data_IF_660938088256
#
_entry.id   IF_660938088256
#
_cell.length_a   1.000
_cell.length_b   1.000
_cell.length_c   1.000
_cell.angle_alpha   90.00
_cell.angle_beta   90.00
_cell.angle_gamma   90.00
#
_symmetry.space_group_name_H-M   'P 1'
#
loop_
_entity.id
_entity.type
_entity.pdbx_description
1 polymer ?
#
# COMPACT_ATOMS: atom_id res chain seq x y z
N UNK A 1 36.27 -20.19 8.55
CA UNK A 1 35.05 -20.20 7.33
C UNK A 1 34.30 -19.56 7.84
N UNK A 2 34.24 -17.88 7.68
CA UNK A 2 32.83 -17.11 7.88
C UNK A 2 32.32 -16.83 6.58
N UNK A 3 31.10 -17.67 6.71
CA UNK A 3 30.29 -17.64 5.32
C UNK A 3 29.36 -15.99 5.62
N UNK A 4 29.98 -15.23 5.04
CA UNK A 4 29.12 -13.97 4.75
C UNK A 4 27.98 -14.32 3.50
N UNK A 5 27.14 -14.93 3.67
CA UNK A 5 25.48 -14.41 3.12
C UNK A 5 25.94 -13.24 2.45
N UNK A 6 25.51 -12.92 1.16
CA UNK A 6 25.63 -12.19 0.38
C UNK A 6 23.93 -11.69 0.32
N UNK A 7 23.90 -10.62 1.55
CA UNK A 7 22.21 -10.15 1.70
C UNK A 7 22.35 -9.53 0.48
N UNK A 8 20.75 -9.66 -0.72
CA UNK A 8 20.87 -8.89 -1.47
C UNK A 8 20.68 -7.33 -1.37
N UNK A 9 21.43 -6.94 -1.42
CA UNK A 9 20.96 -5.09 -1.14
C UNK A 9 19.87 -4.37 -2.48
N UNK A 10 18.80 -5.06 -2.09
CA UNK A 10 17.65 -4.30 -2.97
C UNK A 10 18.18 -3.16 -2.93
N UNK A 11 18.48 -2.26 -3.76
CA UNK A 11 19.10 -1.10 -4.48
C UNK A 11 17.46 -0.48 -4.70
N UNK A 12 16.61 -0.81 -4.53
CA UNK A 12 15.25 -0.05 -4.96
C UNK A 12 14.61 0.65 -3.78
N UNK A 13 14.36 2.43 -4.21
CA UNK A 13 14.45 3.30 -3.44
C UNK A 13 13.03 3.16 -2.20
N UNK A 14 12.59 2.39 -3.14
CA UNK A 14 10.93 2.18 -2.69
C UNK A 14 11.36 0.94 -1.71
N UNK A 15 12.34 -0.37 -1.65
CA UNK A 15 12.19 -0.74 -0.40
C UNK A 15 12.22 -0.55 0.98
N UNK A 16 11.80 -1.55 1.91
CA UNK A 16 11.06 -1.38 3.26
C UNK A 16 12.60 -1.54 3.67
N UNK A 17 13.46 -0.77 4.54
CA UNK A 17 14.75 -1.22 4.97
C UNK A 17 14.73 -1.75 6.10
N UNK A 18 13.80 -2.37 6.97
CA UNK A 18 13.36 -2.94 8.38
C UNK A 18 13.38 -1.45 9.29
N UNK A 19 13.62 -2.13 10.89
CA UNK A 19 13.25 -0.78 11.90
C UNK A 19 13.62 0.00 11.52
N UNK A 20 15.04 0.25 11.14
CA UNK A 20 15.92 2.01 11.02
C UNK A 20 15.36 2.66 9.84
N UNK A 21 14.15 2.21 9.18
CA UNK A 21 13.52 2.79 8.10
C UNK A 21 12.47 3.89 8.36
N UNK A 22 12.81 4.93 8.93
CA UNK A 22 11.86 6.08 9.08
C UNK A 22 10.33 6.57 8.42
N UNK A 23 10.55 5.84 7.09
CA UNK A 23 9.13 6.12 6.39
C UNK A 23 8.06 4.59 6.69
N UNK A 24 6.97 4.99 6.65
CA UNK A 24 6.00 4.06 7.05
C UNK A 24 6.12 3.01 5.97
N UNK A 25 5.90 1.75 6.74
CA UNK A 25 6.03 0.39 5.81
C UNK A 25 4.68 0.00 4.84
N UNK A 26 4.76 0.05 3.62
CA UNK A 26 3.65 -0.29 2.59
C UNK A 26 3.49 -1.26 1.94
N UNK A 27 2.35 -1.96 2.28
CA UNK A 27 2.10 -3.33 1.53
C UNK A 27 1.03 -3.19 0.95
N UNK A 28 1.04 -3.98 -0.20
CA UNK A 28 -0.04 -4.18 -1.19
C UNK A 28 -0.30 -5.83 -1.25
N UNK A 29 -1.23 -5.67 -1.19
CA UNK A 29 -2.47 -7.25 -0.51
C UNK A 29 -3.69 -7.08 -1.75
N UNK A 30 -3.96 -8.18 -2.41
CA UNK A 30 -5.07 -8.81 -3.03
C UNK A 30 -6.56 -8.28 -1.94
N UNK A 31 -7.53 -8.09 -2.35
CA UNK A 31 -9.16 -8.32 -2.13
C UNK A 31 -9.21 -9.80 -1.37
N UNK A 32 -8.73 -10.95 -2.05
CA UNK A 32 -8.51 -12.04 -1.59
C UNK A 32 -8.13 -12.41 0.02
N UNK A 33 -6.79 -11.76 -0.50
CA UNK A 33 -6.00 -12.48 0.97
C UNK A 33 -6.03 -11.15 2.03
N UNK A 34 -6.97 -10.26 1.62
CA UNK A 34 -7.42 -8.82 2.91
C UNK A 34 -7.37 -9.34 4.02
N UNK A 35 -8.36 -10.37 4.35
CA UNK A 35 -8.40 -10.65 5.54
C UNK A 35 -7.46 -11.91 6.23
N UNK A 36 -6.95 -12.26 5.66
CA UNK A 36 -5.70 -13.22 5.99
C UNK A 36 -4.51 -12.16 6.60
N UNK A 37 -4.17 -10.96 5.91
CA UNK A 37 -3.32 -10.50 5.78
C UNK A 37 -3.29 -8.71 7.05
N UNK A 38 -4.49 -9.21 7.39
CA UNK A 38 -4.97 -8.04 8.23
C UNK A 38 -4.39 -7.97 9.33
N UNK A 39 -3.38 -6.76 10.00
CA UNK A 39 -2.73 -6.54 11.75
C UNK A 39 -4.16 -5.47 11.96
N UNK A 40 -3.61 -5.63 13.40
CA UNK A 40 -4.41 -4.94 14.35
C UNK A 40 -3.85 -3.02 14.61
N UNK A 41 -2.51 -3.07 13.60
CA UNK A 41 -1.77 -1.94 14.21
C UNK A 41 -1.30 -1.69 12.31
N UNK A 42 -2.35 -2.06 11.39
CA UNK A 42 -1.80 -1.70 9.84
C UNK A 42 -3.32 -0.89 9.50
N UNK A 43 -3.00 0.46 8.91
CA UNK A 43 -4.37 0.90 8.29
C UNK A 43 -4.92 0.36 6.75
N UNK A 44 -5.75 -0.12 6.51
CA UNK A 44 -6.67 -0.69 5.31
C UNK A 44 -7.17 0.23 4.46
N UNK A 45 -6.69 0.31 3.20
CA UNK A 45 -7.16 1.12 2.27
C UNK A 45 -7.70 0.56 1.29
N UNK A 46 -9.13 0.13 0.61
CA UNK A 46 -9.55 -0.53 -0.05
C UNK A 46 -9.62 0.92 -1.72
N UNK A 47 -9.20 -0.03 -2.65
CA UNK A 47 -9.03 0.75 -3.70
C UNK A 47 -9.93 0.52 -4.74
N UNK A 48 -11.43 1.17 -5.19
CA UNK A 48 -11.87 0.97 -5.99
C UNK A 48 -12.83 -0.63 -6.01
N UNK A 49 -13.13 -0.54 -4.44
CA UNK A 49 -14.79 -1.30 -4.59
C UNK A 49 -15.16 -1.34 -3.02
N UNK A 50 -16.20 -2.17 -2.19
CA UNK A 50 -16.73 -1.45 -1.39
C UNK A 50 -16.25 -2.77 -0.66
N UNK A 51 -15.70 -3.08 0.74
CA UNK A 51 -15.61 -4.22 1.36
C UNK A 51 -16.65 -4.83 2.16
N UNK A 52 -16.55 -5.84 2.32
CA UNK A 52 -17.55 -6.75 3.03
C UNK A 52 -17.07 -6.27 4.78
N UNK A 53 -17.95 -6.75 5.62
CA UNK A 53 -17.72 -6.40 7.02
C UNK A 53 -16.61 -7.47 7.61
N UNK A 54 -16.46 -8.33 6.65
CA UNK A 54 -15.36 -9.37 7.17
C UNK A 54 -14.24 -9.06 6.31
N UNK A 55 -13.66 -8.74 5.64
CA UNK A 55 -12.94 -7.69 4.70
C UNK A 55 -12.17 -6.30 5.67
N UNK A 56 -13.00 -6.24 6.51
CA UNK A 56 -12.83 -5.44 7.19
C UNK A 56 -12.70 -4.84 8.98
N UNK A 57 -12.62 -6.49 8.83
CA UNK A 57 -12.06 -7.08 10.13
C UNK A 57 -10.81 -7.16 10.52
N UNK A 58 -10.41 -6.49 11.86
CA UNK A 58 -8.68 -7.17 12.01
C UNK A 58 -7.57 -5.93 11.85
N UNK A 59 -8.24 -4.94 10.83
CA UNK A 59 -7.00 -3.44 10.64
C UNK A 59 -7.70 -2.82 11.93
N UNK A 60 -6.58 -1.47 12.12
CA UNK A 60 -6.58 -0.50 13.11
C UNK A 60 -7.50 0.28 12.63
N UNK A 61 -7.65 0.88 11.15
CA UNK A 61 -8.97 1.75 10.66
C UNK A 61 -8.44 0.92 9.48
N UNK A 62 -10.24 1.43 9.09
CA UNK A 62 -10.11 1.06 7.19
C UNK A 62 -10.84 2.79 6.60
N UNK A 63 -9.70 2.93 5.28
CA UNK A 63 -10.39 3.41 4.29
C UNK A 63 -10.62 2.97 3.41
N UNK A 64 -11.58 3.93 2.44
CA UNK A 64 -12.57 3.45 1.35
C UNK A 64 -12.33 4.15 0.22
N UNK A 65 -11.39 3.76 -1.07
CA UNK A 65 -11.47 4.72 -2.06
C UNK A 65 -12.34 4.75 -3.11
N UNK A 66 -13.55 5.17 -3.44
CA UNK A 66 -15.05 4.60 -3.78
C UNK A 66 -14.11 4.59 -5.75
N UNK A 67 -14.58 3.90 -6.41
CA UNK A 67 -14.63 3.96 -7.70
C UNK A 67 -14.93 5.23 -8.47
N UNK A 68 -14.02 5.65 -9.88
CA UNK A 68 -14.93 6.85 -9.96
C UNK A 68 -16.28 6.76 -10.84
N UNK A 69 -17.15 7.86 -10.70
CA UNK A 69 -18.64 7.88 -11.12
C UNK A 69 -17.64 8.21 -12.87
N UNK A 70 -18.15 7.07 -13.62
CA UNK A 70 -17.42 7.31 -15.05
C UNK A 70 -17.60 5.92 -15.69
N UNK A 71 -18.85 5.49 -16.43
CA UNK A 71 -18.64 4.48 -17.80
C UNK A 71 -18.06 5.16 -18.61
N UNK A 72 -16.84 4.31 -18.75
CA UNK A 72 -15.56 4.21 -19.69
C UNK A 72 -14.88 2.82 -19.68
N UNK A 73 -14.09 2.33 -19.97
CA UNK A 73 -13.37 0.86 -20.27
C UNK A 73 -12.49 1.04 -19.51
N UNK A 74 -11.94 2.30 -19.23
CA UNK A 74 -11.15 2.72 -17.72
C UNK A 74 -11.43 3.98 -17.28
N UNK A 75 -12.08 3.75 -16.53
CA UNK A 75 -12.12 5.16 -15.69
C UNK A 75 -11.27 6.01 -14.65
N UNK A 76 -10.90 6.97 -14.88
CA UNK A 76 -10.04 8.03 -14.01
C UNK A 76 -10.13 7.55 -12.17
N UNK A 77 -10.56 7.11 -11.71
CA UNK A 77 -10.83 7.26 -10.06
C UNK A 77 -10.49 6.36 -9.27
N UNK A 78 -9.24 5.26 -9.42
CA UNK A 78 -8.66 4.55 -8.61
C UNK A 78 -7.53 5.48 -8.96
N UNK A 79 -6.49 5.62 -7.44
CA UNK A 79 -5.21 6.21 -7.43
C UNK A 79 -4.24 5.64 -9.13
N UNK A 80 -4.83 4.60 -9.22
CA UNK A 80 -3.91 4.79 -10.55
C UNK A 80 -4.28 5.14 -11.64
N UNK A 81 -5.23 5.19 -11.64
CA UNK A 81 -6.61 5.97 -12.88
C UNK A 81 -6.16 7.59 -12.47
N UNK A 82 -6.03 8.07 -11.57
CA UNK A 82 -5.83 9.76 -11.46
C UNK A 82 -5.29 10.69 -11.80
N UNK A 83 -3.96 9.84 -12.87
CA UNK A 83 -2.59 10.52 -13.06
C UNK A 83 -1.78 10.81 -11.96
N UNK A 84 -0.40 11.11 -12.17
CA UNK A 84 0.81 11.15 -11.54
C UNK A 84 0.11 12.08 -9.98
N UNK A 85 1.11 11.43 -8.79
CA UNK A 85 0.80 11.75 -7.37
C UNK A 85 -0.67 11.72 -6.82
N UNK A 86 -1.94 11.27 -7.52
CA UNK A 86 -2.94 11.37 -6.18
C UNK A 86 -2.33 9.84 -5.22
N UNK A 87 -1.77 8.93 -5.38
CA UNK A 87 -1.92 7.67 -4.28
C UNK A 87 -0.81 8.56 -3.13
N UNK A 88 0.43 9.39 -3.45
CA UNK A 88 1.11 10.24 -2.74
C UNK A 88 0.86 11.77 -2.34
N UNK A 89 -0.46 12.01 -2.40
CA UNK A 89 -1.17 12.77 -1.71
C UNK A 89 -2.24 12.63 -1.15
N UNK A 90 -2.92 11.44 -1.13
CA UNK A 90 -3.89 10.69 -0.10
C UNK A 90 -3.03 10.12 1.11
N UNK A 91 -1.63 9.50 0.77
CA UNK A 91 -0.33 8.96 1.79
C UNK A 91 -0.09 9.96 2.67
N UNK A 92 0.19 11.02 1.98
CA UNK A 92 0.47 12.26 2.63
C UNK A 92 -1.01 12.68 3.71
N UNK A 93 -2.46 13.09 3.40
CA UNK A 93 -3.31 13.45 4.22
C UNK A 93 -3.29 12.40 5.21
N UNK A 94 -3.29 11.27 4.90
CA UNK A 94 -3.50 10.36 5.97
C UNK A 94 -2.12 10.59 6.97
N UNK A 95 -0.76 10.69 6.86
CA UNK A 95 0.07 10.85 7.48
C UNK A 95 -0.27 12.06 8.50
N UNK A 96 -0.78 12.94 7.79
CA UNK A 96 -1.26 14.37 8.61
C UNK A 96 -2.32 14.42 9.51
N UNK A 97 -3.20 14.04 9.19
CA UNK A 97 -4.68 12.75 10.20
C UNK A 97 -3.54 12.38 11.07
N UNK A 98 -2.65 11.62 10.99
CA UNK A 98 -2.02 10.81 11.75
C UNK A 98 -1.40 11.61 13.16
N UNK A 99 -0.60 12.59 12.07
CA UNK A 99 0.36 13.37 13.31
C UNK A 99 -0.69 14.30 14.16
N UNK A 100 -1.77 14.86 13.61
CA UNK A 100 -2.81 15.82 14.07
C UNK A 100 -3.53 14.87 15.07
N UNK A 101 -3.34 13.38 15.39
CA UNK A 101 -4.48 12.32 15.88
C UNK A 101 -6.21 12.63 15.73
N UNK A 102 -6.11 12.69 14.37
CA UNK A 102 -7.76 12.99 13.68
C UNK A 102 -7.92 11.53 13.27
N UNK A 103 -7.28 10.33 12.86
CA UNK A 103 -7.42 9.55 12.94
C UNK A 103 -6.98 8.40 14.10
N UNK A 104 -7.26 7.08 13.85
CA UNK A 104 -6.67 5.73 14.89
C UNK A 104 -5.59 5.76 14.24
N UNK A 105 -4.48 5.66 15.09
CA UNK A 105 -2.76 5.15 15.17
C UNK A 105 -2.86 4.00 14.47
N UNK A 106 -1.99 4.22 13.41
CA UNK A 106 -1.37 2.93 12.47
C UNK A 106 -0.14 3.06 12.38
N UNK A 107 1.20 2.18 12.57
CA UNK A 107 2.63 2.09 12.31
C UNK A 107 2.66 1.49 10.76
N UNK A 108 1.71 1.21 10.03
CA UNK A 108 1.90 -0.17 8.28
C UNK A 108 0.54 0.82 7.80
N UNK A 109 0.48 0.70 6.91
CA UNK A 109 -0.63 1.04 5.14
C UNK A 109 -0.66 0.06 4.75
N UNK A 110 -1.75 -0.96 4.50
CA UNK A 110 -2.07 -2.11 3.25
C UNK A 110 -2.96 -1.02 2.14
N UNK A 111 -2.48 -1.24 1.26
CA UNK A 111 -3.15 -0.71 -0.06
C UNK A 111 -3.85 -2.02 -0.37
N UNK A 112 -5.30 -2.18 -0.58
CA UNK A 112 -6.21 -3.20 -1.21
C UNK A 112 -6.84 -3.43 -2.55
N UNK A 113 -6.66 -4.00 -3.51
CA UNK A 113 -7.26 -3.89 -4.70
C UNK A 113 -7.63 -5.49 -5.28
N UNK A 114 -8.34 -5.49 -6.01
CA UNK A 114 -8.40 -6.65 -6.88
C UNK A 114 -7.18 -7.30 -7.30
N UNK A 115 -6.91 -8.60 -7.62
CA UNK A 115 -5.39 -9.08 -7.99
C UNK A 115 -5.17 -8.26 -9.29
N UNK A 116 -5.92 -8.45 -10.11
CA UNK A 116 -6.12 -7.96 -11.37
C UNK A 116 -5.20 -6.70 -11.98
N UNK A 117 -5.08 -5.97 -10.68
CA UNK A 117 -4.97 -4.40 -10.52
C UNK A 117 -3.63 -4.20 -10.18
N UNK A 118 -2.89 -5.31 -9.21
CA UNK A 118 -1.66 -4.76 -8.26
C UNK A 118 -0.65 -4.69 -9.32
N UNK A 119 -0.85 -5.08 -10.52
CA UNK A 119 0.43 -4.57 -11.43
C UNK A 119 0.46 -3.12 -11.83
N UNK A 120 -1.23 -2.71 -12.07
CA UNK A 120 -0.87 -1.32 -12.32
C UNK A 120 -0.80 -0.54 -11.11
N UNK A 121 -1.07 -0.90 -9.99
CA UNK A 121 -1.20 -0.31 -9.09
C UNK A 121 0.75 -0.54 -8.52
N UNK A 122 1.40 -1.32 -8.41
CA UNK A 122 2.78 -1.12 -8.39
C UNK A 122 3.63 -0.26 -9.43
N UNK A 123 2.72 0.22 -10.87
CA UNK A 123 3.48 1.09 -11.48
C UNK A 123 3.18 2.29 -10.89
N UNK A 124 2.15 2.23 -10.30
CA UNK A 124 1.51 4.10 -10.23
C UNK A 124 2.48 4.48 -8.58
N UNK A 125 2.86 3.35 -7.89
CA UNK A 125 3.72 3.41 -6.94
C UNK A 125 4.83 3.71 -7.07
N UNK A 126 5.46 3.46 -8.08
CA UNK A 126 6.97 3.47 -8.75
C UNK A 126 7.24 4.46 -9.58
N UNK A 127 5.60 5.34 -10.03
CA UNK A 127 5.97 6.51 -10.71
C UNK A 127 5.72 7.46 -9.58
N UNK A 128 5.26 7.35 -8.29
CA UNK A 128 5.07 8.16 -7.85
C UNK A 128 6.11 9.03 -6.36
N UNK A 129 6.91 9.77 -6.78
CA UNK A 129 7.97 10.33 -6.16
C UNK A 129 7.26 10.60 -4.66
N UNK A 130 6.42 11.11 -4.09
CA UNK A 130 5.76 11.17 -2.94
C UNK A 130 5.59 9.88 -2.04
N UNK A 131 5.35 8.79 -3.04
CA UNK A 131 5.58 7.87 -2.27
C UNK A 131 6.67 6.69 -1.46
N UNK A 132 7.95 7.17 -2.50
CA UNK A 132 9.26 6.22 -1.44
C UNK A 132 9.56 7.31 -1.05
N UNK A 133 9.14 8.89 -1.06
CA UNK A 133 9.77 9.76 0.11
C UNK A 133 8.98 9.31 1.68
N UNK A 134 7.73 9.06 1.32
CA UNK A 134 6.88 9.00 2.67
C UNK A 134 6.73 6.93 2.76
N UNK A 135 6.99 6.58 2.00
CA UNK A 135 6.77 4.95 2.65
C UNK A 135 8.13 3.82 1.90
N UNK A 136 7.93 2.84 2.74
CA UNK A 136 8.90 1.77 2.41
C UNK A 136 7.84 0.70 2.07
N UNK A 137 7.71 0.11 0.55
CA UNK A 137 7.08 -1.40 0.09
C UNK A 137 7.77 -2.27 1.03
N UNK A 138 6.89 -2.92 2.07
CA UNK A 138 7.26 -4.35 2.70
C UNK A 138 7.11 -5.33 2.09
N UNK A 139 7.48 -6.40 1.95
CA UNK A 139 7.19 -7.61 0.89
C UNK A 139 5.88 -8.44 1.68
N UNK A 140 4.92 -8.39 1.41
CA UNK A 140 4.01 -9.57 2.11
C UNK A 140 4.34 -11.13 1.53
N UNK A 141 4.50 -12.04 2.89
CA UNK A 141 5.40 -12.93 3.08
C UNK A 141 4.13 -14.21 2.40
N UNK A 142 3.63 -14.01 1.32
CA UNK A 142 3.41 -15.49 0.15
C UNK A 142 4.04 -15.41 -0.71
N UNK A 143 3.81 -14.16 -1.86
CA UNK A 143 4.26 -14.28 -2.96
C UNK A 143 5.38 -13.36 -3.89
N UNK A 144 5.87 -12.39 -2.79
CA UNK A 144 6.86 -11.48 -3.70
C UNK A 144 8.30 -12.10 -4.17
N UNK A 145 8.19 -13.31 -4.33
CA UNK A 145 9.81 -14.05 -5.08
C UNK A 145 9.80 -12.73 -6.73
N UNK A 146 10.72 -11.50 -6.34
CA UNK A 146 10.94 -10.67 -7.83
C UNK A 146 11.62 -11.71 -8.42
N UNK A 147 11.63 -12.54 -9.65
CA UNK A 147 12.70 -12.80 -10.56
C UNK A 147 12.28 -11.21 -12.24
N UNK A 148 13.55 -10.85 -12.08
CA UNK A 148 13.79 -9.54 -13.25
C UNK A 148 13.54 -10.09 -14.43
#
# INVERSE_FOLDING_TARGET
>A
MLFQRAAPLSTSPLLWRGPEDQRIPLRVVSLEEAGQQAQPDSLAIFLGGSPTAAQQAGWSAVRVCPPPAGEGVHGGGCPCCQGGGYLGRLLLRLIQERARGECAFFVKVSLICPARDIAGLMRVIHADPLVFSLCGMEAVSSRFSCEY
#
